data_IF_031126401098
#
_entry.id   IF_031126401098
#
_cell.length_a   1.000
_cell.length_b   1.000
_cell.length_c   1.000
_cell.angle_alpha   90.00
_cell.angle_beta   90.00
_cell.angle_gamma   90.00
#
_symmetry.space_group_name_H-M   'P 1'
#
loop_
_entity.id
_entity.type
_entity.pdbx_description
1 polymer ?
#
# COMPACT_ATOMS: atom_id res chain seq x y z
N UNK A 1 -54.90 -3.68 -19.02
CA UNK A 1 -55.89 -2.76 -18.49
C UNK A 1 -54.94 -2.57 -16.74
N UNK A 2 -54.92 -1.31 -16.48
CA UNK A 2 -54.81 0.08 -17.27
C UNK A 2 -52.97 0.67 -17.31
N UNK A 3 -52.80 1.26 -17.77
CA UNK A 3 -51.48 2.10 -18.20
C UNK A 3 -51.73 3.68 -17.73
N UNK A 4 -50.92 4.53 -16.89
CA UNK A 4 -50.33 5.36 -17.02
C UNK A 4 -49.40 6.53 -15.63
N UNK A 5 -48.48 6.77 -16.11
CA UNK A 5 -48.25 8.11 -16.37
C UNK A 5 -48.03 9.32 -15.53
N UNK A 6 -47.74 9.42 -14.47
CA UNK A 6 -47.23 10.98 -14.51
C UNK A 6 -45.47 11.74 -14.34
N UNK A 7 -44.75 11.91 -15.32
CA UNK A 7 -44.56 12.60 -15.77
C UNK A 7 -44.13 14.04 -14.56
N UNK A 8 -43.02 14.58 -15.03
CA UNK A 8 -42.51 15.62 -14.25
C UNK A 8 -42.68 16.40 -13.54
N UNK A 9 -41.70 17.43 -12.83
CA UNK A 9 -41.88 18.45 -12.39
C UNK A 9 -40.11 18.50 -12.16
N UNK A 10 -39.85 19.38 -13.61
CA UNK A 10 -39.41 21.00 -13.06
C UNK A 10 -37.78 20.96 -12.43
N UNK A 11 -36.46 21.00 -13.23
CA UNK A 11 -35.90 21.84 -13.96
C UNK A 11 -36.42 23.38 -14.31
N UNK A 12 -35.62 23.85 -13.23
CA UNK A 12 -35.52 25.81 -13.67
C UNK A 12 -35.10 26.12 -12.47
N UNK A 13 -33.82 26.48 -12.47
CA UNK A 13 -32.93 27.34 -11.87
C UNK A 13 -31.43 27.39 -12.52
N UNK A 14 -31.31 28.30 -13.07
CA UNK A 14 -30.24 28.80 -14.43
C UNK A 14 -30.08 30.15 -14.31
N UNK A 15 -29.54 30.67 -13.38
CA UNK A 15 -29.51 32.53 -13.12
C UNK A 15 -28.17 32.55 -13.49
N UNK A 16 -27.76 33.02 -14.45
CA UNK A 16 -26.50 33.38 -15.40
C UNK A 16 -26.31 34.50 -14.32
N UNK A 17 -25.39 34.95 -14.12
CA UNK A 17 -25.41 36.56 -14.24
C UNK A 17 -23.69 36.62 -14.66
N UNK A 18 -23.93 37.38 -16.04
CA UNK A 18 -22.61 37.70 -17.08
C UNK A 18 -22.70 39.28 -16.50
N UNK A 19 -22.10 39.80 -15.60
CA UNK A 19 -21.64 40.90 -15.77
C UNK A 19 -20.34 41.61 -16.24
N UNK A 20 -20.61 41.77 -17.74
CA UNK A 20 -19.77 42.80 -19.10
C UNK A 20 -19.47 44.03 -18.12
N UNK A 21 -18.45 43.91 -17.30
CA UNK A 21 -17.79 45.67 -16.96
C UNK A 21 -16.68 45.92 -18.13
N UNK A 22 -16.83 47.08 -18.84
CA UNK A 22 -16.02 47.48 -19.61
C UNK A 22 -15.01 48.32 -18.81
N UNK A 23 -13.98 48.00 -18.77
CA UNK A 23 -13.39 49.49 -18.03
C UNK A 23 -12.23 49.22 -19.20
N UNK A 24 -12.32 50.26 -19.39
CA UNK A 24 -10.92 51.37 -20.19
C UNK A 24 -9.94 51.39 -19.23
N UNK A 25 -8.73 50.26 -19.35
CA UNK A 25 -7.35 50.61 -18.62
C UNK A 25 -6.30 51.28 -19.85
N UNK A 26 -6.09 52.54 -19.22
CA UNK A 26 -4.57 53.39 -19.99
C UNK A 26 -3.64 52.43 -19.93
N UNK A 27 -2.84 52.63 -20.86
CA UNK A 27 -1.71 52.18 -21.42
C UNK A 27 -0.31 53.22 -20.54
N UNK A 28 -0.29 52.36 -19.19
CA UNK A 28 1.30 52.43 -18.36
C UNK A 28 2.36 51.28 -18.85
N UNK A 29 3.17 51.51 -19.62
CA UNK A 29 4.40 50.68 -20.09
C UNK A 29 4.80 50.48 -18.83
N UNK A 30 4.56 49.38 -18.36
CA UNK A 30 5.92 48.90 -16.89
C UNK A 30 6.49 47.53 -17.72
N UNK A 31 7.60 47.72 -17.22
CA UNK A 31 8.62 46.87 -17.49
C UNK A 31 8.36 45.46 -16.91
N UNK A 32 7.95 44.42 -17.34
CA UNK A 32 7.76 42.92 -16.89
C UNK A 32 9.44 42.75 -16.55
N UNK A 33 9.41 42.69 -15.46
CA UNK A 33 10.75 41.53 -15.04
C UNK A 33 9.81 40.44 -14.89
N UNK A 34 10.13 39.30 -15.80
CA UNK A 34 9.33 37.91 -15.97
C UNK A 34 10.51 36.92 -14.87
N UNK A 35 10.00 37.15 -13.57
CA UNK A 35 9.57 36.39 -12.78
C UNK A 35 9.20 35.03 -13.09
N UNK A 36 10.26 33.90 -13.02
CA UNK A 36 10.05 32.55 -13.16
C UNK A 36 8.41 32.14 -12.25
N UNK A 37 7.08 32.45 -12.65
CA UNK A 37 6.69 31.69 -12.07
C UNK A 37 6.89 30.11 -11.26
N UNK A 38 7.55 29.91 -10.57
CA UNK A 38 7.62 28.41 -9.88
C UNK A 38 6.26 27.40 -9.77
N UNK A 39 6.30 26.98 -11.18
CA UNK A 39 5.25 25.84 -11.18
C UNK A 39 5.40 24.90 -10.04
N UNK A 40 4.67 25.27 -8.99
CA UNK A 40 4.24 23.92 -7.99
C UNK A 40 3.52 22.77 -8.63
N UNK A 41 4.62 21.88 -9.11
CA UNK A 41 4.03 20.60 -9.47
C UNK A 41 3.45 20.25 -8.53
N UNK A 42 1.82 20.08 -8.83
CA UNK A 42 0.53 19.16 -8.22
C UNK A 42 0.98 17.74 -8.11
N UNK A 43 1.59 17.10 -7.66
CA UNK A 43 1.28 15.78 -7.64
C UNK A 43 -0.08 15.21 -7.48
N UNK A 44 -0.18 14.43 -8.65
CA UNK A 44 -1.67 13.15 -8.47
C UNK A 44 -1.86 12.66 -7.39
N UNK A 45 -2.66 12.27 -7.02
CA UNK A 45 -3.03 11.25 -5.71
C UNK A 45 -2.53 10.01 -6.19
N UNK A 46 -2.06 9.68 -7.25
CA UNK A 46 -1.58 8.25 -7.87
C UNK A 46 -0.07 8.47 -7.44
N UNK A 47 0.76 9.41 -7.41
CA UNK A 47 2.00 9.94 -7.46
C UNK A 47 2.45 10.09 -6.09
N UNK A 48 1.25 10.51 -5.26
CA UNK A 48 2.12 10.74 -3.68
C UNK A 48 1.80 9.36 -3.32
N UNK A 49 0.56 8.26 -3.63
CA UNK A 49 0.55 7.14 -3.02
C UNK A 49 1.82 6.34 -3.51
N UNK A 50 2.42 6.26 -4.73
CA UNK A 50 3.39 5.47 -4.95
C UNK A 50 4.71 6.12 -4.38
N UNK A 51 4.97 7.19 -4.16
CA UNK A 51 5.99 8.01 -2.95
C UNK A 51 5.76 7.20 -1.74
N UNK A 52 4.72 7.26 -0.76
CA UNK A 52 4.43 6.56 -0.15
C UNK A 52 5.19 5.07 0.16
N UNK A 53 4.44 4.43 -0.84
CA UNK A 53 4.76 2.87 -0.89
C UNK A 53 6.64 2.99 -0.96
N UNK A 54 6.78 3.40 -1.89
CA UNK A 54 8.22 3.55 -2.13
C UNK A 54 9.20 4.18 -0.67
N UNK A 55 8.64 4.98 0.53
CA UNK A 55 9.05 5.49 1.56
C UNK A 55 8.78 4.53 2.54
N UNK A 56 7.87 3.66 2.53
CA UNK A 56 7.82 2.55 3.21
C UNK A 56 8.25 1.24 2.91
N UNK A 57 8.39 1.02 2.23
CA UNK A 57 9.64 -0.19 1.46
C UNK A 57 10.68 0.17 2.15
N UNK A 58 11.35 1.68 1.81
CA UNK A 58 12.77 1.62 1.80
C UNK A 58 12.74 1.56 3.60
N UNK A 59 12.01 1.81 4.39
CA UNK A 59 11.88 2.11 5.44
C UNK A 59 11.99 0.41 6.17
N UNK A 60 11.51 -0.43 5.50
CA UNK A 60 11.27 -1.86 5.83
C UNK A 60 12.47 -2.38 5.48
N UNK A 61 13.09 -2.19 4.46
CA UNK A 61 14.26 -2.79 4.15
C UNK A 61 15.66 -2.24 4.80
N UNK A 62 15.35 -0.90 5.13
CA UNK A 62 16.42 -0.18 6.24
C UNK A 62 16.78 -1.02 7.66
N UNK A 63 15.46 -1.39 7.95
CA UNK A 63 14.98 -1.81 9.28
C UNK A 63 14.94 -0.66 10.24
N UNK A 64 14.43 0.85 9.38
CA UNK A 64 13.96 1.85 10.53
C UNK A 64 13.21 2.21 11.18
N UNK A 65 13.29 1.09 12.25
CA UNK A 65 11.89 1.44 13.58
C UNK A 65 11.71 2.26 13.29
N UNK A 66 12.00 3.58 13.57
CA UNK A 66 10.85 4.99 14.07
C UNK A 66 9.86 5.43 12.27
N UNK A 67 10.15 4.82 11.35
CA UNK A 67 9.63 5.22 9.99
C UNK A 67 8.71 3.98 9.84
N UNK A 68 8.77 2.96 10.23
CA UNK A 68 8.21 1.62 10.64
C UNK A 68 7.01 2.08 10.85
N UNK A 69 7.31 2.61 12.58
CA UNK A 69 6.35 2.82 13.88
C UNK A 69 5.30 3.89 13.20
N UNK A 70 5.79 4.81 12.30
CA UNK A 70 4.81 6.09 11.83
C UNK A 70 3.47 5.44 10.86
N UNK A 71 3.96 3.91 10.58
CA UNK A 71 2.24 3.75 9.72
C UNK A 71 1.69 2.79 10.54
N UNK A 72 1.65 2.66 11.40
CA UNK A 72 0.83 1.90 12.75
C UNK A 72 -0.10 2.89 13.96
N UNK A 73 -1.39 2.70 13.32
CA UNK A 73 -2.27 3.18 14.40
C UNK A 73 -2.14 2.72 15.17
N UNK A 74 -1.46 2.71 16.44
CA UNK A 74 -1.70 1.97 18.26
C UNK A 74 -3.02 2.67 18.94
N UNK A 75 -3.55 1.21 19.84
CA UNK A 75 -3.12 0.00 19.92
C UNK A 75 -3.51 -0.65 18.79
N UNK A 76 -2.84 -1.64 18.38
CA UNK A 76 -3.13 -2.83 17.34
C UNK A 76 -4.59 -3.86 17.62
N UNK A 77 -5.25 -4.09 16.94
CA UNK A 77 -6.10 -4.69 17.42
C UNK A 77 -5.73 -6.37 16.68
N UNK A 78 -5.97 -7.47 17.98
CA UNK A 78 -5.88 -9.08 17.63
C UNK A 78 -6.52 -9.05 15.91
N UNK A 79 -7.83 -8.86 15.57
CA UNK A 79 -8.15 -9.06 14.18
C UNK A 79 -6.96 -8.41 13.18
N UNK A 80 -6.23 -7.24 13.50
CA UNK A 80 -5.31 -6.71 12.50
C UNK A 80 -3.71 -7.56 12.66
N UNK A 81 -3.81 -7.89 13.38
CA UNK A 81 -2.07 -8.73 13.37
C UNK A 81 -1.94 -9.99 13.50
N UNK A 82 -1.66 -11.10 13.46
CA UNK A 82 -1.38 -12.84 14.14
C UNK A 82 -0.07 -12.65 14.24
N UNK A 83 0.40 -11.62 15.53
CA UNK A 83 2.26 -12.17 15.72
C UNK A 83 1.97 -13.19 16.85
N UNK A 84 1.72 -14.30 16.96
CA UNK A 84 1.80 -14.99 18.01
C UNK A 84 3.51 -15.72 17.90
N UNK A 85 3.65 -16.33 18.87
CA UNK A 85 5.20 -16.82 19.40
C UNK A 85 5.83 -15.72 18.96
N UNK A 86 5.95 -14.35 18.83
CA UNK A 86 7.57 -13.39 18.78
C UNK A 86 7.71 -14.06 19.85
N UNK A 87 7.79 -13.76 21.08
CA UNK A 87 8.99 -14.49 22.77
C UNK A 87 7.62 -14.49 23.62
N UNK A 88 7.90 -15.25 24.67
CA UNK A 88 6.84 -15.15 25.61
C UNK A 88 6.84 -14.12 26.61
N UNK A 89 7.80 -13.12 26.51
CA UNK A 89 7.43 -11.62 27.39
C UNK A 89 6.62 -10.91 26.32
N UNK A 90 6.60 -10.78 25.14
CA UNK A 90 5.86 -10.02 24.48
C UNK A 90 4.31 -10.79 24.28
N UNK A 91 4.17 -12.48 24.19
CA UNK A 91 2.67 -12.84 24.37
C UNK A 91 2.27 -12.89 25.74
N UNK A 92 3.06 -12.33 26.50
CA UNK A 92 2.60 -12.30 28.28
C UNK A 92 1.40 -10.84 28.52
N UNK A 93 2.58 -9.93 27.74
CA UNK A 93 2.06 -8.68 27.64
C UNK A 93 1.00 -8.23 26.85
N UNK A 94 0.86 -8.70 25.55
CA UNK A 94 -0.28 -9.14 24.65
C UNK A 94 -1.30 -9.45 25.32
N UNK A 95 -1.34 -10.83 26.08
CA UNK A 95 -2.49 -11.61 27.03
C UNK A 95 -2.93 -10.02 27.63
N UNK A 96 -2.11 -9.49 28.82
CA UNK A 96 -2.74 -9.13 29.92
C UNK A 96 -2.98 -7.77 29.15
N UNK A 97 -3.18 -7.30 28.05
CA UNK A 97 -3.94 -5.99 27.40
C UNK A 97 -4.88 -6.47 26.79
N UNK A 98 -5.61 -7.60 27.22
CA UNK A 98 -7.00 -7.61 26.39
C UNK A 98 -6.27 -8.05 24.17
N UNK A 99 -5.07 -8.58 24.38
CA UNK A 99 -4.99 -9.22 22.89
C UNK A 99 -4.61 -7.89 21.81
N UNK A 100 -4.94 -6.74 22.65
CA UNK A 100 -4.38 -5.33 21.83
C UNK A 100 -2.60 -5.21 21.95
N UNK A 101 -2.27 -4.71 20.71
CA UNK A 101 -0.72 -4.52 20.63
C UNK A 101 -0.58 -3.00 21.02
N UNK A 102 0.09 -2.23 21.74
CA UNK A 102 0.26 -0.97 22.08
C UNK A 102 2.03 -1.04 21.60
N UNK A 103 2.15 0.35 21.25
CA UNK A 103 3.22 1.04 20.42
C UNK A 103 4.41 0.32 21.18
N UNK A 104 4.79 0.45 22.86
CA UNK A 104 5.79 -0.34 22.92
C UNK A 104 5.82 -1.47 23.18
N UNK A 105 5.09 -1.86 23.39
CA UNK A 105 5.04 -3.87 22.87
C UNK A 105 5.83 -3.94 21.67
N UNK A 106 4.90 -3.39 20.58
CA UNK A 106 6.17 -3.58 19.61
C UNK A 106 7.19 -2.78 19.44
N UNK A 107 7.50 -1.76 20.02
CA UNK A 107 9.04 -0.72 20.08
C UNK A 107 9.67 -2.11 20.72
N UNK A 108 9.72 -2.53 21.92
CA UNK A 108 10.31 -3.62 22.91
C UNK A 108 10.75 -4.79 21.91
N UNK A 109 9.66 -5.29 21.52
CA UNK A 109 9.99 -6.33 20.38
C UNK A 109 9.84 -6.56 19.18
N UNK A 110 10.29 -5.23 18.37
CA UNK A 110 11.16 -5.01 16.82
C UNK A 110 11.66 -6.01 16.52
N UNK A 111 12.80 -6.75 17.00
CA UNK A 111 13.68 -7.27 15.97
C UNK A 111 12.99 -8.65 15.85
N UNK A 112 12.21 -9.07 17.05
CA UNK A 112 11.24 -10.45 17.27
C UNK A 112 10.46 -9.95 15.64
N UNK A 113 9.50 -9.76 15.95
CA UNK A 113 8.44 -9.23 15.24
C UNK A 113 9.48 -9.06 13.55
N UNK A 114 10.15 -8.10 13.20
CA UNK A 114 10.33 -8.04 11.88
C UNK A 114 11.41 -9.46 11.54
N UNK A 115 11.84 -10.05 12.27
CA UNK A 115 12.32 -11.84 11.64
C UNK A 115 11.48 -12.69 11.60
N UNK A 116 10.65 -12.77 12.65
CA UNK A 116 9.24 -13.24 12.67
C UNK A 116 7.97 -13.47 11.38
N UNK A 117 8.06 -11.92 11.09
CA UNK A 117 7.58 -11.84 10.21
C UNK A 117 7.53 -11.52 8.40
N UNK A 118 9.09 -12.00 8.74
CA UNK A 118 10.38 -11.59 7.44
C UNK A 118 9.99 -10.26 6.64
N UNK A 119 9.79 -9.55 7.66
CA UNK A 119 10.19 -7.95 7.22
C UNK A 119 11.22 -7.69 5.98
N UNK A 120 12.13 -8.49 6.38
CA UNK A 120 13.26 -8.30 5.63
C UNK A 120 13.21 -9.00 3.90
N UNK A 121 12.04 -9.18 3.19
CA UNK A 121 11.32 -9.47 1.94
C UNK A 121 11.07 -8.69 1.30
N UNK A 122 10.74 -7.24 2.24
CA UNK A 122 10.60 -5.96 1.58
C UNK A 122 11.78 -5.55 0.38
N UNK A 123 12.78 -6.08 1.02
CA UNK A 123 13.74 -5.35 -0.20
C UNK A 123 14.29 -6.01 -1.84
N UNK A 124 13.60 -7.06 -1.65
CA UNK A 124 13.21 -7.98 -2.55
C UNK A 124 11.63 -7.24 -3.26
N UNK A 125 11.05 -6.85 -2.97
CA UNK A 125 9.89 -6.22 -3.48
C UNK A 125 10.19 -4.73 -4.10
N UNK A 126 11.28 -4.16 -3.22
CA UNK A 126 12.02 -3.14 -3.98
C UNK A 126 12.73 -3.37 -5.04
N UNK A 127 13.56 -4.70 -5.07
CA UNK A 127 14.33 -4.99 -5.89
C UNK A 127 13.73 -5.66 -7.61
N UNK A 128 13.08 -6.46 -7.31
CA UNK A 128 12.52 -7.24 -8.51
C UNK A 128 10.88 -6.45 -9.39
N UNK A 129 10.50 -5.25 -8.65
CA UNK A 129 9.25 -4.61 -9.07
C UNK A 129 9.45 -3.27 -9.35
N UNK A 130 8.81 -3.31 -10.93
CA UNK A 130 9.00 -2.01 -11.59
C UNK A 130 7.72 -0.93 -10.85
N UNK A 131 7.90 -0.69 -9.72
CA UNK A 131 6.99 -0.05 -8.92
C UNK A 131 5.99 1.33 -9.68
N UNK A 132 6.84 2.36 -10.30
CA UNK A 132 6.29 2.86 -11.39
C UNK A 132 5.34 2.53 -12.26
N UNK A 133 5.08 1.39 -12.83
CA UNK A 133 4.31 0.74 -13.45
C UNK A 133 2.93 1.17 -12.55
N UNK A 134 2.64 1.41 -11.42
CA UNK A 134 1.18 1.48 -10.73
C UNK A 134 0.62 3.18 -11.28
N UNK A 135 1.32 3.86 -11.83
CA UNK A 135 0.86 4.91 -12.27
C UNK A 135 0.00 4.60 -13.40
N UNK A 136 -0.12 3.69 -14.45
CA UNK A 136 -1.21 3.29 -15.09
C UNK A 136 -1.83 1.53 -14.49
N UNK A 137 -1.44 1.07 -13.51
CA UNK A 137 -1.54 -0.29 -13.39
C UNK A 137 -2.10 -0.86 -12.03
N UNK A 138 -3.17 -1.10 -11.37
CA UNK A 138 -3.78 -1.67 -10.46
C UNK A 138 -2.76 -2.30 -9.81
N UNK A 139 -1.99 -3.06 -10.75
CA UNK A 139 -0.70 -3.93 -9.56
C UNK A 139 0.13 -4.17 -10.56
N UNK A 140 1.31 -4.83 -9.74
CA UNK A 140 2.81 -4.85 -9.81
C UNK A 140 3.37 -5.90 -9.17
N UNK A 141 3.57 -7.52 -10.46
CA UNK A 141 3.78 -8.58 -9.73
C UNK A 141 4.74 -8.94 -10.46
N UNK A 142 6.04 -10.24 -9.80
CA UNK A 142 7.08 -10.80 -10.29
C UNK A 142 7.15 -12.16 -9.65
N UNK A 143 7.42 -12.76 -10.25
CA UNK A 143 7.91 -14.38 -9.94
C UNK A 143 9.09 -14.56 -10.39
N UNK A 144 10.02 -15.09 -9.56
CA UNK A 144 11.47 -15.44 -8.92
C UNK A 144 11.49 -17.07 -9.27
N UNK A 145 11.30 -17.28 -10.61
CA UNK A 145 11.41 -18.54 -10.55
C UNK A 145 12.65 -18.94 -11.14
N UNK A 146 13.93 -19.94 -9.98
CA UNK A 146 14.89 -20.27 -10.23
C UNK A 146 14.94 -21.66 -11.01
N UNK A 147 15.83 -21.65 -12.06
CA UNK A 147 15.93 -22.73 -12.82
C UNK A 147 16.23 -24.14 -11.98
N UNK A 148 15.75 -25.42 -12.01
CA UNK A 148 16.16 -26.54 -11.45
C UNK A 148 15.65 -26.62 -9.60
N UNK A 149 15.28 -25.03 -9.64
CA UNK A 149 14.57 -25.31 -8.22
C UNK A 149 13.20 -25.67 -8.36
N UNK A 150 12.69 -25.83 -6.89
CA UNK A 150 11.41 -26.86 -6.96
C UNK A 150 10.15 -25.63 -6.14
N UNK A 151 10.96 -24.78 -5.79
CA UNK A 151 10.33 -23.50 -5.39
C UNK A 151 10.59 -22.44 -6.07
N UNK A 152 9.79 -21.10 -6.28
CA UNK A 152 10.07 -19.71 -6.70
C UNK A 152 9.15 -19.29 -5.52
N UNK A 153 9.60 -17.83 -6.03
CA UNK A 153 9.33 -16.66 -4.97
C UNK A 153 8.88 -15.42 -5.43
N UNK A 154 7.64 -15.39 -5.16
CA UNK A 154 6.82 -13.86 -5.46
C UNK A 154 6.76 -13.28 -5.08
N UNK A 155 6.43 -11.51 -5.42
CA UNK A 155 6.11 -10.38 -5.02
C UNK A 155 5.20 -9.80 -5.86
N UNK A 156 4.84 -8.96 -5.12
CA UNK A 156 3.24 -7.78 -5.53
C UNK A 156 3.33 -7.05 -4.58
N UNK A 157 2.68 -6.10 -5.52
CA UNK A 157 1.54 -4.89 -5.14
C UNK A 157 0.70 -4.63 -5.81
N UNK A 158 -0.51 -4.33 -5.15
CA UNK A 158 -1.59 -3.80 -5.54
C UNK A 158 -2.39 -2.84 -4.96
N UNK A 159 -3.10 -1.92 -6.07
CA UNK A 159 -3.99 -0.71 -5.35
C UNK A 159 -5.15 -1.21 -5.40
N UNK A 160 -6.74 -1.53 -4.47
CA UNK A 160 -7.90 -1.48 -5.19
C UNK A 160 -8.63 -0.08 -5.02
N UNK A 161 -9.51 0.20 -5.78
CA UNK A 161 -10.38 1.34 -6.24
C UNK A 161 -11.15 1.83 -4.73
N UNK A 162 -10.32 1.57 -3.14
CA UNK A 162 -10.79 2.55 -2.25
C UNK A 162 -9.40 2.74 -1.71
N UNK A 163 -8.18 3.05 -2.61
CA UNK A 163 -6.87 2.91 -2.13
C UNK A 163 -6.58 1.90 -1.10
N UNK A 164 -6.76 0.54 -1.24
CA UNK A 164 -5.98 -0.36 0.06
C UNK A 164 -4.92 -0.37 -1.17
N UNK A 165 -3.67 -0.44 -0.07
CA UNK A 165 -2.77 -0.95 -1.17
C UNK A 165 -1.99 -2.20 -0.37
N UNK A 166 -1.69 -3.64 -0.88
CA UNK A 166 -1.62 -4.67 -0.69
C UNK A 166 -0.38 -5.01 -0.83
N UNK A 167 0.90 -5.35 -0.32
CA UNK A 167 2.13 -5.57 -0.90
C UNK A 167 2.44 -6.90 0.08
N UNK A 168 2.61 -7.86 -0.76
CA UNK A 168 2.81 -9.40 -0.68
C UNK A 168 4.17 -10.10 -1.28
N UNK A 169 4.22 -10.89 -0.48
CA UNK A 169 5.60 -11.66 -0.94
C UNK A 169 5.18 -13.34 -0.53
N UNK A 170 5.82 -14.20 -1.14
CA UNK A 170 5.78 -15.30 -0.48
C UNK A 170 6.56 -16.56 -1.43
N UNK A 171 6.67 -17.91 -0.76
CA UNK A 171 7.18 -18.67 -1.94
C UNK A 171 5.84 -19.90 -2.25
N UNK A 172 6.12 -20.37 -3.84
CA UNK A 172 5.05 -21.36 -4.11
C UNK A 172 5.93 -22.64 -5.05
N UNK A 173 5.24 -23.94 -5.41
CA UNK A 173 5.78 -24.78 -6.13
C UNK A 173 6.34 -24.26 -7.51
N UNK A 174 7.29 -25.06 -8.41
CA UNK A 174 7.29 -24.23 -9.46
C UNK A 174 6.75 -26.08 -10.45
N UNK A 175 5.46 -26.01 -11.31
CA UNK A 175 5.07 -26.66 -11.87
C UNK A 175 6.06 -27.41 -13.40
N UNK A 176 7.21 -27.00 -13.38
CA UNK A 176 8.36 -27.57 -14.49
C UNK A 176 9.39 -28.50 -14.12
N UNK A 177 9.66 -28.14 -12.55
CA UNK A 177 10.20 -29.11 -11.40
C UNK A 177 9.58 -30.45 -11.26
N UNK A 178 8.28 -29.95 -10.74
CA UNK A 178 7.05 -31.02 -10.55
C UNK A 178 6.93 -32.14 -11.46
N UNK A 179 7.10 -31.82 -12.61
CA UNK A 179 6.87 -32.11 -14.15
C UNK A 179 8.16 -33.27 -14.24
N UNK A 180 8.93 -33.09 -13.77
CA UNK A 180 10.62 -33.55 -13.64
C UNK A 180 11.08 -34.64 -13.02
N UNK A 181 10.46 -34.50 -11.86
CA UNK A 181 10.48 -34.73 -10.33
C UNK A 181 9.43 -35.50 -9.80
N UNK A 182 8.57 -36.41 -10.46
CA UNK A 182 7.35 -36.79 -9.70
C UNK A 182 7.32 -37.56 -8.76
N UNK A 183 8.74 -37.76 -8.34
CA UNK A 183 8.61 -38.87 -7.17
C UNK A 183 9.14 -38.06 -5.93
N UNK A 184 9.21 -36.86 -6.05
CA UNK A 184 9.04 -35.87 -4.71
C UNK A 184 7.85 -35.27 -4.39
N UNK A 185 7.25 -35.47 -3.00
CA UNK A 185 5.91 -35.65 -2.34
C UNK A 185 5.73 -33.82 -1.70
N UNK A 186 6.95 -33.63 -1.55
CA UNK A 186 6.71 -32.18 -0.32
C UNK A 186 7.86 -31.10 -0.94
N UNK A 187 8.05 -30.39 -2.18
CA UNK A 187 9.14 -29.47 -2.90
C UNK A 187 8.98 -28.19 -2.56
N UNK A 188 7.87 -27.77 -2.13
CA UNK A 188 7.97 -26.31 -1.01
C UNK A 188 6.70 -26.08 -0.43
N UNK A 189 7.13 -25.30 0.69
CA UNK A 189 6.49 -24.97 1.98
C UNK A 189 5.76 -23.74 1.62
N UNK A 190 4.61 -23.81 0.92
CA UNK A 190 4.16 -22.61 0.34
C UNK A 190 3.55 -21.67 1.12
N UNK A 191 3.52 -20.38 0.89
CA UNK A 191 2.43 -19.54 1.70
C UNK A 191 2.73 -18.51 1.32
N UNK A 192 1.95 -17.41 1.79
CA UNK A 192 2.03 -15.72 1.25
C UNK A 192 1.70 -15.03 2.42
N UNK A 193 2.66 -14.06 2.31
CA UNK A 193 2.19 -12.73 3.37
C UNK A 193 1.99 -11.47 2.92
N UNK A 194 0.82 -10.77 3.14
CA UNK A 194 0.22 -10.06 3.00
C UNK A 194 0.27 -8.47 3.73
N UNK A 195 0.61 -7.59 3.50
CA UNK A 195 0.66 -6.20 4.49
C UNK A 195 -0.67 -5.62 3.48
N UNK A 196 -1.26 -5.11 4.56
CA UNK A 196 -2.48 -3.87 3.85
C UNK A 196 -2.43 -3.13 4.43
N UNK A 197 -2.48 -1.54 3.83
CA UNK A 197 -2.25 -0.45 4.01
C UNK A 197 -3.54 0.31 3.20
N UNK A 198 -4.20 1.34 4.27
CA UNK A 198 -5.05 2.39 3.51
C UNK A 198 -4.14 3.47 3.16
N UNK A 199 -4.05 4.28 2.26
CA UNK A 199 -4.08 5.28 2.01
C UNK A 199 -4.82 6.35 1.85
N UNK A 200 -5.27 7.50 2.53
CA UNK A 200 -5.75 8.62 3.08
C UNK A 200 -5.47 9.86 2.31
N UNK A 201 -4.86 9.97 1.23
CA UNK A 201 -4.73 10.97 0.28
C UNK A 201 -2.82 11.84 0.39
N UNK A 202 -2.76 11.33 1.66
CA UNK A 202 -1.47 11.83 2.10
C UNK A 202 -0.38 10.65 2.59
N UNK A 203 -0.70 9.54 3.74
CA UNK A 203 0.04 8.89 4.08
C UNK A 203 -1.12 7.80 4.31
N UNK A 204 -0.04 6.43 4.01
CA UNK A 204 -0.93 5.25 4.23
C UNK A 204 -0.33 4.26 6.02
N UNK A 205 -1.41 3.96 5.79
CA UNK A 205 -1.75 3.55 7.55
C UNK A 205 -2.52 2.13 7.69
N UNK A 206 -1.26 1.24 8.54
CA UNK A 206 -1.71 -0.11 8.56
C UNK A 206 -2.88 -0.05 9.17
N UNK A 207 -3.59 -1.23 7.80
CA UNK A 207 -4.87 -1.76 8.30
C UNK A 207 -4.45 -3.26 8.91
N UNK A 208 -4.26 -4.21 8.37
CA UNK A 208 -4.09 -5.89 8.75
C UNK A 208 -2.98 -6.70 8.06
N UNK A 209 -2.68 -6.92 8.46
CA UNK A 209 -1.66 -8.47 8.11
C UNK A 209 -1.94 -9.53 8.01
N UNK A 210 -1.54 -10.34 7.40
CA UNK A 210 -1.77 -11.71 6.42
C UNK A 210 -1.28 -12.94 6.01
N UNK A 211 -1.24 -13.99 6.49
CA UNK A 211 -0.40 -14.84 6.32
C UNK A 211 -1.68 -15.98 5.40
N UNK A 212 -1.43 -16.93 4.37
CA UNK A 212 -1.94 -17.95 3.67
C UNK A 212 -0.49 -19.06 3.68
N UNK A 213 -0.99 -20.18 3.57
CA UNK A 213 -0.19 -21.15 3.51
C UNK A 213 -0.47 -22.30 4.29
#
# INVERSE_FOLDING_TARGET
MKKNILILLLSLFFCACNQTDERKHTTEKKSETVTPSAQTNVFTKREKLIGEIKTLMQAMAEKDKPAILAYFNFPLADSSVNFFGVDPIFDAARKANNDRITKAMFDNSFASIYQKTEMSEFKNLIKFLKINNLENQDSVNYDNIIKGDGCYYFYSISVDHHDEVTLTYGTNSNDEYRKSHPDEEEICSEYAVAWIFKFDGKALHFLKHRIAG
#
